data_IF_217242511280
#
_entry.id   IF_217242511280
#
_cell.length_a   1.000
_cell.length_b   1.000
_cell.length_c   1.000
_cell.angle_alpha   90.00
_cell.angle_beta   90.00
_cell.angle_gamma   90.00
#
_symmetry.space_group_name_H-M   'P 1'
#
loop_
_entity.id
_entity.type
_entity.pdbx_description
1 polymer ?
#
# COMPACT_ATOMS: atom_id res chain seq x y z
N UNK A 1 -11.02 -34.07 -32.82
CA UNK A 1 -11.76 -33.10 -32.36
C UNK A 1 -12.50 -33.44 -30.93
N UNK A 2 -11.73 -33.41 -29.82
CA UNK A 2 -11.63 -33.36 -28.22
C UNK A 2 -12.65 -32.37 -27.94
N UNK A 3 -13.13 -31.87 -27.53
CA UNK A 3 -13.73 -30.75 -26.91
C UNK A 3 -12.98 -30.72 -25.34
N UNK A 4 -12.64 -29.96 -25.03
CA UNK A 4 -12.20 -30.07 -23.24
C UNK A 4 -12.99 -29.09 -22.99
N UNK A 5 -13.95 -29.82 -22.64
CA UNK A 5 -15.34 -29.23 -21.38
C UNK A 5 -13.86 -28.61 -20.23
N UNK A 6 -14.12 -27.24 -19.90
CA UNK A 6 -13.90 -26.18 -18.98
C UNK A 6 -14.92 -26.52 -18.10
N UNK A 7 -14.56 -27.22 -17.00
CA UNK A 7 -15.13 -27.20 -15.79
C UNK A 7 -14.80 -25.84 -14.93
N UNK A 8 -15.53 -25.11 -15.48
CA UNK A 8 -15.94 -23.72 -14.89
C UNK A 8 -16.86 -24.16 -13.15
N UNK A 9 -15.81 -24.65 -12.46
CA UNK A 9 -16.97 -24.76 -11.10
C UNK A 9 -18.13 -24.26 -10.81
N UNK A 10 -19.16 -24.60 -10.65
CA UNK A 10 -20.62 -24.09 -10.79
C UNK A 10 -20.82 -22.74 -9.88
N UNK A 11 -20.54 -21.86 -9.81
CA UNK A 11 -20.41 -20.83 -9.05
C UNK A 11 -21.53 -20.60 -8.15
N UNK A 12 -22.94 -20.97 -8.70
CA UNK A 12 -24.00 -20.87 -8.43
C UNK A 12 -24.22 -21.72 -6.81
N UNK A 13 -23.69 -23.14 -7.48
CA UNK A 13 -23.52 -24.09 -5.96
C UNK A 13 -23.36 -23.34 -5.01
N UNK A 14 -22.42 -22.23 -4.57
CA UNK A 14 -22.23 -21.52 -3.34
C UNK A 14 -23.64 -20.93 -2.90
N UNK A 15 -24.09 -20.01 -3.72
CA UNK A 15 -25.07 -19.25 -3.05
C UNK A 15 -26.38 -20.51 -2.52
N UNK A 16 -26.77 -21.45 -2.58
CA UNK A 16 -27.77 -22.29 -2.27
C UNK A 16 -27.63 -23.18 -1.05
N UNK A 17 -26.18 -23.28 -0.84
CA UNK A 17 -25.77 -23.72 0.30
C UNK A 17 -25.26 -23.49 1.97
N UNK A 18 -24.62 -23.90 2.22
CA UNK A 18 -23.70 -23.56 3.89
C UNK A 18 -23.06 -22.57 3.55
N UNK A 19 -22.27 -22.47 2.83
CA UNK A 19 -21.31 -21.31 2.16
C UNK A 19 -21.87 -19.81 1.71
N UNK A 20 -23.13 -19.89 1.70
CA UNK A 20 -23.54 -18.28 1.30
C UNK A 20 -23.18 -17.23 2.15
N UNK A 21 -23.15 -16.35 1.74
CA UNK A 21 -22.66 -15.14 2.73
C UNK A 21 -23.35 -14.67 3.44
N UNK A 22 -23.17 -14.44 4.50
CA UNK A 22 -23.90 -14.23 5.92
C UNK A 22 -24.38 -12.49 5.56
N UNK A 23 -23.60 -11.96 5.12
CA UNK A 23 -24.37 -10.46 4.71
C UNK A 23 -23.91 -10.12 3.30
N UNK A 24 -24.89 -10.08 2.59
CA UNK A 24 -24.48 -9.95 0.82
C UNK A 24 -24.33 -8.28 0.20
N UNK A 25 -24.66 -7.46 1.44
CA UNK A 25 -24.56 -5.93 0.72
C UNK A 25 -23.12 -5.45 1.30
N UNK A 26 -22.32 -4.90 1.22
CA UNK A 26 -20.87 -4.59 1.74
C UNK A 26 -20.43 -2.85 1.15
N UNK A 27 -20.43 -2.14 2.98
CA UNK A 27 -19.85 -1.06 2.30
C UNK A 27 -18.41 -0.73 2.37
N UNK A 28 -17.71 -0.44 1.26
CA UNK A 28 -16.09 -0.47 0.89
C UNK A 28 -15.18 0.82 0.96
N UNK A 29 -14.77 0.60 1.45
CA UNK A 29 -13.51 2.15 1.88
C UNK A 29 -12.29 2.17 0.92
N UNK A 30 -12.38 2.95 -0.10
CA UNK A 30 -11.13 3.61 -1.04
C UNK A 30 -10.80 4.64 -0.72
N UNK A 31 -9.56 4.96 -1.27
CA UNK A 31 -8.46 6.55 -1.40
C UNK A 31 -8.58 6.28 -2.92
N UNK A 32 -8.58 7.63 -3.33
CA UNK A 32 -8.44 8.04 -4.84
C UNK A 32 -7.02 8.16 -5.31
N UNK A 33 -6.88 6.74 -5.43
CA UNK A 33 -5.38 6.32 -5.75
C UNK A 33 -5.71 5.09 -6.66
N UNK A 34 -4.84 4.94 -7.80
CA UNK A 34 -4.52 3.37 -8.40
C UNK A 34 -4.27 2.74 -8.06
N UNK A 35 -4.03 2.44 -6.76
CA UNK A 35 -4.28 1.36 -6.18
C UNK A 35 -5.13 0.87 -5.83
N UNK A 36 -6.40 1.34 -5.59
CA UNK A 36 -7.74 1.02 -5.62
C UNK A 36 -8.62 0.10 -6.59
N UNK A 37 -7.62 -0.25 -8.07
CA UNK A 37 -8.54 -0.59 -8.79
C UNK A 37 -8.76 -1.69 -8.73
N UNK A 38 -8.71 -2.61 -7.99
CA UNK A 38 -9.01 -4.30 -7.72
C UNK A 38 -10.23 -3.80 -6.79
N UNK A 39 -10.31 -3.58 -6.21
CA UNK A 39 -11.90 -2.96 -5.10
C UNK A 39 -13.20 -1.93 -6.03
N UNK A 40 -12.38 -1.35 -7.10
CA UNK A 40 -13.64 -0.36 -8.00
C UNK A 40 -13.50 -1.39 -8.50
N UNK A 41 -13.19 -2.30 -9.45
CA UNK A 41 -13.55 -3.38 -10.89
C UNK A 41 -14.11 -4.44 -10.53
N UNK A 42 -13.91 -5.27 -8.73
CA UNK A 42 -14.84 -5.65 -8.46
C UNK A 42 -16.24 -5.50 -8.19
N UNK A 43 -16.40 -4.25 -7.79
CA UNK A 43 -17.61 -4.18 -7.66
C UNK A 43 -18.39 -3.39 -8.71
N UNK A 44 -18.07 -3.19 -9.99
CA UNK A 44 -18.76 -2.66 -11.04
C UNK A 44 -18.48 -3.58 -12.42
N UNK A 45 -17.53 -4.32 -12.53
CA UNK A 45 -17.47 -4.88 -13.55
C UNK A 45 -17.74 -6.94 -13.49
N UNK A 46 -18.74 -6.82 -12.46
CA UNK A 46 -19.20 -8.40 -12.18
C UNK A 46 -19.03 -9.68 -11.63
N UNK A 47 -17.73 -9.09 -10.76
CA UNK A 47 -16.96 -10.14 -10.05
C UNK A 47 -17.79 -10.37 -8.57
N UNK A 48 -18.59 -9.69 -7.83
CA UNK A 48 -18.84 -10.20 -6.81
C UNK A 48 -20.29 -10.72 -6.75
N UNK A 49 -21.15 -11.01 -8.01
CA UNK A 49 -22.53 -11.41 -8.36
C UNK A 49 -22.54 -13.20 -8.23
N UNK A 50 -21.37 -13.52 -8.53
CA UNK A 50 -21.09 -14.87 -8.86
C UNK A 50 -21.50 -15.52 -6.83
N UNK A 51 -20.82 -14.31 -6.32
CA UNK A 51 -20.63 -14.75 -5.11
C UNK A 51 -21.80 -14.03 -4.55
N UNK A 52 -23.02 -13.70 -4.92
CA UNK A 52 -23.76 -13.53 -3.77
C UNK A 52 -23.98 -11.85 -3.44
N UNK A 53 -22.46 -11.11 -3.48
CA UNK A 53 -22.32 -9.55 -3.36
C UNK A 53 -22.96 -8.75 -3.96
N UNK A 54 -22.91 -7.24 -3.09
CA UNK A 54 -23.17 -6.14 -3.40
C UNK A 54 -22.24 -5.63 -3.19
N UNK A 55 -21.50 -4.25 -3.58
CA UNK A 55 -20.38 -3.92 -3.46
C UNK A 55 -20.37 -2.72 -3.62
N UNK A 56 -20.98 -1.84 -2.03
CA UNK A 56 -20.82 -0.57 -2.19
C UNK A 56 -19.76 0.25 -2.11
N UNK A 57 -19.18 1.15 -3.30
CA UNK A 57 -17.92 1.92 -2.90
C UNK A 57 -18.33 2.88 -2.27
N UNK A 58 -17.50 3.57 -1.65
CA UNK A 58 -17.57 4.98 -0.86
C UNK A 58 -16.02 5.50 -0.80
N UNK A 59 -16.31 6.72 -1.40
CA UNK A 59 -14.85 7.40 -1.83
C UNK A 59 -14.35 8.10 -0.04
N UNK A 60 -13.15 8.15 0.38
CA UNK A 60 -12.89 8.63 1.60
C UNK A 60 -12.27 9.50 1.41
N UNK A 61 -11.97 10.60 2.01
CA UNK A 61 -11.28 12.03 1.96
C UNK A 61 -9.94 11.95 2.61
N UNK A 62 -9.78 10.68 3.37
CA UNK A 62 -8.52 10.32 4.08
C UNK A 62 -8.34 9.12 4.91
N UNK A 63 -7.00 8.81 5.17
CA UNK A 63 -6.66 7.57 5.91
C UNK A 63 -7.30 7.59 7.03
N UNK A 64 -7.38 8.98 8.13
CA UNK A 64 -7.94 8.91 9.43
C UNK A 64 -9.17 8.35 8.86
N UNK A 65 -10.24 9.14 8.70
CA UNK A 65 -11.65 9.34 8.38
C UNK A 65 -12.05 7.58 8.19
N UNK A 66 -11.09 7.13 6.77
CA UNK A 66 -11.05 5.13 6.17
C UNK A 66 -11.14 4.72 7.65
N UNK A 67 -10.08 4.87 8.59
CA UNK A 67 -9.66 4.41 9.56
C UNK A 67 -10.97 3.88 10.38
N UNK A 68 -11.51 5.34 11.06
CA UNK A 68 -12.90 5.66 11.96
C UNK A 68 -13.91 5.52 11.32
N UNK A 69 -14.46 5.36 10.26
CA UNK A 69 -15.71 4.28 9.93
C UNK A 69 -15.42 2.91 9.64
N UNK A 70 -14.09 2.33 9.37
CA UNK A 70 -14.04 0.74 9.21
C UNK A 70 -14.12 0.31 10.98
N UNK A 71 -13.46 0.99 11.36
CA UNK A 71 -13.39 0.54 13.33
C UNK A 71 -15.05 0.85 13.72
N UNK A 72 -15.66 1.72 13.17
CA UNK A 72 -17.02 1.80 13.53
C UNK A 72 -18.11 1.16 13.12
N UNK A 73 -17.68 0.20 12.28
CA UNK A 73 -18.68 -0.47 11.18
C UNK A 73 -19.40 0.21 10.21
N UNK A 74 -19.24 1.57 10.26
CA UNK A 74 -20.20 2.32 8.94
C UNK A 74 -19.07 1.36 7.87
N UNK A 75 -18.10 1.12 7.71
CA UNK A 75 -17.20 0.22 6.64
C UNK A 75 -17.40 -1.20 6.87
N UNK A 76 -17.53 -1.75 5.81
CA UNK A 76 -17.36 -3.51 6.42
C UNK A 76 -16.15 -3.91 5.98
N UNK A 77 -14.93 -3.08 4.94
CA UNK A 77 -13.70 -3.74 4.52
C UNK A 77 -13.48 -2.51 3.83
N UNK A 78 -12.12 -2.06 3.99
CA UNK A 78 -11.62 -0.82 3.07
C UNK A 78 -9.90 -1.72 2.29
N UNK A 79 -10.16 -1.00 1.29
CA UNK A 79 -8.19 -0.29 1.09
C UNK A 79 -7.50 0.15 1.89
N UNK A 80 -7.09 -0.65 2.68
CA UNK A 80 -6.12 0.29 3.65
C UNK A 80 -4.26 -0.05 3.50
N UNK A 81 -3.85 1.54 4.59
CA UNK A 81 -2.40 0.89 4.40
C UNK A 81 -1.92 -0.24 4.94
N UNK A 82 -0.87 -1.18 4.80
CA UNK A 82 -0.57 -2.13 5.33
C UNK A 82 -0.31 -2.15 7.03
N UNK A 83 0.89 -0.92 6.91
CA UNK A 83 1.46 -0.47 8.57
C UNK A 83 0.68 0.10 9.07
N UNK A 84 -0.99 0.96 8.46
CA UNK A 84 -2.30 1.61 9.04
C UNK A 84 -2.86 0.45 10.58
N UNK A 85 -2.83 -0.95 9.43
CA UNK A 85 -3.92 -2.06 10.31
C UNK A 85 -3.06 -2.44 11.27
N UNK A 86 -1.30 -2.67 11.36
CA UNK A 86 -0.69 -2.89 12.19
C UNK A 86 -0.50 -1.64 13.57
N UNK A 87 -0.90 -0.51 13.16
CA UNK A 87 -0.49 0.59 14.05
C UNK A 87 -2.00 0.64 14.30
N UNK A 88 -3.05 0.25 14.26
CA UNK A 88 -4.42 0.20 14.66
C UNK A 88 -4.53 -1.00 15.71
N UNK A 89 -3.99 -2.17 15.06
CA UNK A 89 -4.46 -3.42 15.65
C UNK A 89 -2.98 -3.28 17.28
N UNK A 90 -1.82 -2.71 17.17
CA UNK A 90 -1.02 -2.07 18.21
C UNK A 90 -1.20 -1.15 19.13
N UNK A 91 -2.41 -0.28 18.70
CA UNK A 91 -2.91 0.85 19.42
C UNK A 91 -1.75 2.51 19.23
N UNK A 92 -0.71 1.98 18.43
CA UNK A 92 -0.29 3.48 17.45
C UNK A 92 -0.52 4.31 17.17
N UNK A 93 -2.40 4.27 16.92
CA UNK A 93 -3.01 5.09 16.00
C UNK A 93 -4.13 5.46 17.21
N UNK A 94 -4.58 5.30 18.11
CA UNK A 94 -5.90 5.38 19.19
C UNK A 94 -6.05 3.68 20.23
N UNK A 95 -6.74 3.70 20.72
CA UNK A 95 -7.72 2.41 20.99
C UNK A 95 -6.66 1.12 20.39
N UNK A 96 -6.36 0.25 20.92
CA UNK A 96 -6.05 -0.91 20.30
C UNK A 96 -7.63 -1.64 19.81
N UNK A 97 -7.70 -2.09 18.51
CA UNK A 97 -8.68 -3.05 17.86
C UNK A 97 -7.74 -3.60 17.10
N UNK A 98 -8.77 -5.05 17.47
CA UNK A 98 -8.45 -6.22 16.49
C UNK A 98 -8.36 -5.78 15.01
N UNK A 99 -7.19 -6.16 14.10
CA UNK A 99 -7.48 -6.06 12.79
C UNK A 99 -7.12 -7.59 11.98
N UNK A 100 -8.01 -7.41 10.68
CA UNK A 100 -7.45 -8.36 9.89
C UNK A 100 -6.90 -8.26 8.49
N UNK A 101 -6.04 -8.83 7.70
CA UNK A 101 -5.60 -8.59 6.54
C UNK A 101 -6.43 -9.94 5.60
N UNK A 102 -7.06 -9.73 4.70
CA UNK A 102 -7.84 -10.63 3.64
C UNK A 102 -6.97 -11.15 2.45
N UNK A 103 -6.13 -10.14 2.26
CA UNK A 103 -5.51 -10.17 0.83
C UNK A 103 -4.37 -9.33 0.73
N UNK A 104 -3.26 -9.13 0.25
CA UNK A 104 -2.81 -7.78 -0.54
C UNK A 104 -3.68 -7.29 -1.93
N UNK A 105 -3.61 -6.43 -2.39
CA UNK A 105 -4.04 -5.39 -3.43
C UNK A 105 -3.51 -5.59 -4.49
N UNK A 106 -1.79 -4.57 -4.09
CA UNK A 106 -0.92 -4.42 -5.10
C UNK A 106 0.30 -4.37 -4.30
N UNK A 107 1.42 -4.51 -5.29
CA UNK A 107 2.44 -3.73 -5.37
C UNK A 107 2.97 -2.83 -5.86
N UNK A 108 3.78 -1.99 -5.37
CA UNK A 108 4.57 -0.75 -5.94
C UNK A 108 3.67 0.33 -6.45
N UNK A 109 4.04 1.12 -7.76
CA UNK A 109 3.41 2.31 -7.77
C UNK A 109 2.92 3.48 -7.17
N UNK A 110 3.91 3.69 -5.93
CA UNK A 110 4.14 4.85 -4.62
C UNK A 110 5.75 5.98 -5.56
N UNK A 111 5.67 6.99 -4.81
CA UNK A 111 6.91 7.76 -5.56
C UNK A 111 7.15 8.75 -4.13
N UNK A 112 8.00 8.99 -4.37
CA UNK A 112 8.87 10.42 -4.02
C UNK A 112 8.80 11.50 -4.73
N UNK A 113 8.36 12.77 -4.56
CA UNK A 113 8.55 13.75 -5.05
C UNK A 113 9.17 14.99 -4.69
N UNK A 114 9.86 16.21 -5.52
CA UNK A 114 10.17 17.25 -4.89
C UNK A 114 9.50 17.87 -5.69
N UNK A 115 9.22 19.85 -5.01
CA UNK A 115 8.67 20.44 -5.52
C UNK A 115 9.58 21.14 -6.67
N UNK A 116 9.12 21.80 -8.05
CA UNK A 116 9.45 22.80 -8.52
C UNK A 116 10.23 23.70 -8.25
N UNK A 117 10.07 24.52 -7.16
CA UNK A 117 11.39 25.51 -6.58
C UNK A 117 12.39 24.76 -6.64
N UNK A 118 12.55 23.38 -5.78
CA UNK A 118 13.38 22.77 -5.34
C UNK A 118 14.23 22.30 -6.92
N UNK A 119 13.69 22.21 -7.41
CA UNK A 119 14.35 21.90 -9.26
C UNK A 119 15.22 23.02 -9.24
N UNK A 120 14.43 24.12 -9.61
CA UNK A 120 15.11 25.30 -10.09
C UNK A 120 16.79 25.76 -9.15
N UNK A 121 15.97 25.07 -7.59
CA UNK A 121 17.55 25.66 -7.20
C UNK A 121 18.59 24.39 -7.19
N UNK A 122 18.49 23.37 -7.88
CA UNK A 122 19.36 22.54 -8.27
C UNK A 122 19.39 21.25 -7.59
N UNK A 123 18.16 20.80 -6.61
CA UNK A 123 17.88 19.88 -5.86
C UNK A 123 17.45 18.96 -6.74
N UNK A 124 17.98 18.20 -7.59
CA UNK A 124 17.25 17.43 -8.85
C UNK A 124 18.04 15.84 -8.36
N UNK A 125 18.89 15.83 -7.45
CA UNK A 125 19.43 14.41 -7.35
C UNK A 125 19.31 14.43 -5.38
N UNK A 126 19.46 13.13 -4.83
CA UNK A 126 19.91 12.48 -3.71
C UNK A 126 20.50 13.27 -3.37
N UNK A 127 22.22 13.32 -3.66
CA UNK A 127 23.32 13.93 -2.93
C UNK A 127 23.10 15.48 -2.98
N UNK A 128 22.02 16.31 -3.98
CA UNK A 128 21.90 17.08 -3.70
C UNK A 128 20.74 17.36 -2.66
N UNK A 129 19.83 17.12 -2.47
CA UNK A 129 18.79 16.98 -1.42
C UNK A 129 19.51 16.65 -0.35
N UNK A 130 20.48 15.99 0.25
CA UNK A 130 21.19 16.03 1.44
C UNK A 130 21.85 16.74 1.52
N UNK A 131 22.49 17.15 0.46
CA UNK A 131 23.60 18.68 0.45
C UNK A 131 22.53 20.31 1.23
N UNK A 132 21.13 19.90 0.84
CA UNK A 132 20.72 20.80 0.77
C UNK A 132 20.18 20.94 2.49
N UNK A 133 19.30 20.00 2.63
CA UNK A 133 18.88 19.58 3.98
C UNK A 133 20.16 19.88 5.46
N UNK A 134 21.79 19.54 4.73
CA UNK A 134 22.42 19.87 5.87
C UNK A 134 23.17 20.96 5.83
N UNK A 135 22.62 22.27 4.83
CA UNK A 135 22.97 23.51 5.32
C UNK A 135 22.44 24.10 6.03
N UNK A 136 22.59 25.18 6.86
CA UNK A 136 22.23 26.35 7.78
C UNK A 136 21.14 27.04 6.99
N UNK A 137 19.40 26.63 7.61
CA UNK A 137 18.37 27.19 7.37
C UNK A 137 17.24 26.49 7.26
N UNK A 138 16.01 26.88 7.11
CA UNK A 138 14.74 26.66 7.78
C UNK A 138 14.97 24.93 6.83
N UNK A 139 14.26 23.85 7.75
CA UNK A 139 13.79 22.56 7.45
C UNK A 139 12.66 22.25 6.81
N UNK A 140 13.50 21.44 5.21
CA UNK A 140 12.57 21.10 4.25
C UNK A 140 11.25 20.45 4.94
N UNK A 141 10.34 20.40 4.31
CA UNK A 141 8.97 20.19 4.95
C UNK A 141 8.39 19.29 3.71
N UNK A 142 8.51 17.57 4.14
CA UNK A 142 7.62 16.77 3.44
C UNK A 142 6.54 15.83 3.99
N UNK A 143 5.63 15.94 2.93
CA UNK A 143 4.38 15.29 3.38
C UNK A 143 4.49 13.57 3.01
N UNK A 144 3.74 12.77 4.17
CA UNK A 144 3.48 12.04 4.26
C UNK A 144 1.94 11.77 3.88
N UNK A 145 1.34 10.55 3.88
CA UNK A 145 -0.22 10.36 3.71
C UNK A 145 -0.57 9.79 5.25
N UNK A 146 -0.21 8.96 6.30
CA UNK A 146 -0.44 8.48 7.33
C UNK A 146 0.82 8.18 8.06
N UNK A 147 0.84 8.15 9.77
CA UNK A 147 2.62 8.22 10.54
C UNK A 147 3.13 6.62 10.49
N UNK A 148 1.99 6.07 10.22
CA UNK A 148 1.96 4.23 10.69
C UNK A 148 1.85 3.94 9.22
N UNK A 149 1.67 4.86 8.30
CA UNK A 149 1.52 4.02 6.93
C UNK A 149 2.57 4.01 6.08
N UNK A 150 2.15 3.13 4.95
CA UNK A 150 3.07 2.82 3.66
C UNK A 150 3.91 3.95 3.74
N UNK A 151 3.12 5.07 2.91
CA UNK A 151 4.22 6.32 2.85
C UNK A 151 5.35 6.46 3.93
N UNK A 152 4.77 6.94 4.84
CA UNK A 152 5.45 7.52 5.73
C UNK A 152 7.08 6.51 5.98
N UNK A 153 6.87 5.18 6.00
CA UNK A 153 7.76 4.10 5.84
C UNK A 153 8.70 4.46 4.73
N UNK A 154 8.12 4.47 3.65
CA UNK A 154 8.87 4.21 2.34
C UNK A 154 9.79 6.26 2.30
N UNK A 155 8.84 6.79 3.23
CA UNK A 155 9.86 8.16 3.01
C UNK A 155 10.46 8.19 3.83
N UNK A 156 10.41 7.12 5.15
CA UNK A 156 11.40 7.63 6.23
C UNK A 156 13.11 6.62 5.88
N UNK A 157 12.49 5.73 5.56
CA UNK A 157 13.95 4.71 4.78
C UNK A 157 14.67 5.40 3.45
N UNK A 158 13.70 5.99 2.56
CA UNK A 158 14.69 6.19 2.00
C UNK A 158 15.45 7.67 2.41
N UNK A 159 15.00 8.50 2.67
CA UNK A 159 15.61 9.35 3.40
C UNK A 159 16.70 9.34 4.25
N UNK A 160 16.43 8.25 5.44
CA UNK A 160 17.21 7.39 6.15
C UNK A 160 18.98 7.14 5.15
N UNK A 161 18.28 6.51 3.91
CA UNK A 161 19.70 5.57 3.19
C UNK A 161 20.25 6.84 2.56
N UNK A 162 19.72 8.21 2.74
CA UNK A 162 20.58 9.22 1.99
C UNK A 162 20.92 10.17 3.05
N UNK A 163 21.04 9.35 4.47
CA UNK A 163 21.82 9.88 5.81
C UNK A 163 20.70 11.16 6.50
N UNK A 164 20.09 11.36 5.92
CA UNK A 164 19.03 12.40 6.33
C UNK A 164 18.13 11.70 7.36
N UNK A 165 18.12 12.02 8.67
CA UNK A 165 17.59 11.71 9.38
C UNK A 165 15.65 12.36 9.54
N UNK A 166 14.55 11.23 9.11
CA UNK A 166 13.11 11.70 8.57
C UNK A 166 12.49 13.13 9.81
N UNK A 167 12.82 12.50 11.25
CA UNK A 167 12.25 13.13 12.44
C UNK A 167 13.10 14.46 12.94
N UNK A 168 14.55 14.68 12.69
CA UNK A 168 15.01 15.36 13.00
C UNK A 168 15.58 16.35 11.74
N UNK A 169 15.87 16.08 10.96
CA UNK A 169 16.59 16.57 9.77
C UNK A 169 15.60 17.42 8.76
N UNK A 170 14.42 17.07 8.74
CA UNK A 170 12.99 17.82 7.95
C UNK A 170 11.99 17.96 8.80
N UNK A 171 11.12 18.32 8.64
CA UNK A 171 9.68 18.19 9.22
C UNK A 171 8.74 17.46 8.27
N UNK A 172 8.16 16.81 8.92
CA UNK A 172 7.21 15.97 8.39
C UNK A 172 5.78 16.37 8.75
N UNK A 173 5.18 16.31 7.63
CA UNK A 173 3.10 16.89 7.80
C UNK A 173 2.85 15.43 7.13
N UNK A 174 1.36 15.44 7.56
CA UNK A 174 0.36 14.80 6.95
C UNK A 174 -0.92 15.66 6.08
N UNK A 175 -0.81 14.67 5.25
CA UNK A 175 -1.87 15.11 3.80
C UNK A 175 -2.48 14.42 3.02
N UNK A 176 -3.81 14.40 2.58
CA UNK A 176 -4.08 13.91 1.72
C UNK A 176 -3.44 13.43 0.56
N UNK A 177 -3.54 12.22 0.33
CA UNK A 177 -2.73 12.53 -1.44
C UNK A 177 -3.59 13.12 -2.54
N UNK A 178 -4.57 13.35 -2.85
CA UNK A 178 -5.37 14.08 -3.84
C UNK A 178 -5.03 15.29 -3.12
N UNK A 179 -4.55 15.67 -2.34
CA UNK A 179 -4.18 17.35 -1.98
C UNK A 179 -2.59 17.64 -2.16
N UNK A 180 -2.00 16.55 -2.78
CA UNK A 180 -0.34 16.98 -2.46
C UNK A 180 0.05 17.93 -3.65
N UNK A 181 -0.79 17.86 -4.93
CA UNK A 181 -0.25 18.60 -5.96
C UNK A 181 -0.41 20.34 -5.37
N UNK A 182 -1.77 20.15 -4.88
CA UNK A 182 -2.15 21.93 -4.85
C UNK A 182 -1.42 22.62 -3.18
N UNK A 183 -0.83 21.29 -2.25
CA UNK A 183 0.29 21.70 -1.37
C UNK A 183 2.07 22.10 -2.26
N UNK A 184 2.29 21.40 -2.90
CA UNK A 184 3.23 21.56 -3.67
C UNK A 184 3.58 23.22 -4.53
N UNK A 185 1.63 23.14 -4.84
CA UNK A 185 1.57 24.79 -5.94
C UNK A 185 1.68 25.45 -4.74
N UNK A 186 1.17 25.26 -4.01
CA UNK A 186 1.01 26.65 -2.37
C UNK A 186 2.20 26.98 -1.78
N UNK A 187 3.22 25.65 -1.78
CA UNK A 187 4.96 26.54 -1.24
C UNK A 187 4.44 25.75 0.32
N UNK A 188 3.72 25.01 0.35
CA UNK A 188 3.22 24.25 2.00
C UNK A 188 4.33 23.32 2.64
N UNK A 189 4.39 22.41 1.72
CA UNK A 189 5.30 21.56 1.33
C UNK A 189 6.47 21.24 0.31
N UNK A 190 8.10 21.07 0.62
CA UNK A 190 8.63 20.99 -0.47
C UNK A 190 8.59 19.64 -1.42
N UNK A 191 8.35 18.68 -0.27
CA UNK A 191 8.08 17.52 -0.73
C UNK A 191 6.99 16.13 -0.44
N UNK A 192 7.11 15.13 -0.97
CA UNK A 192 6.26 14.13 -0.75
C UNK A 192 6.13 12.92 -1.33
N UNK A 193 6.08 11.88 -0.15
CA UNK A 193 5.54 10.11 -0.80
C UNK A 193 4.24 10.34 -0.73
N UNK A 194 3.67 9.74 -2.24
CA UNK A 194 2.35 9.21 -2.20
C UNK A 194 2.30 8.14 -3.51
N UNK A 195 1.05 7.32 -3.44
CA UNK A 195 0.68 7.02 -4.43
C UNK A 195 0.21 7.52 -5.30
N UNK A 196 0.14 7.00 -6.61
CA UNK A 196 -0.19 7.43 -8.05
C UNK A 196 -1.80 7.85 -8.29
N UNK A 197 -2.31 9.18 -8.84
CA UNK A 197 -1.38 9.21 -9.54
C UNK A 197 -0.87 10.29 -9.43
N UNK A 198 -1.37 11.48 -8.19
CA UNK A 198 -0.57 12.20 -7.78
C UNK A 198 0.76 12.51 -8.14
N UNK A 199 1.74 11.97 -8.11
CA UNK A 199 3.52 12.23 -8.11
C UNK A 199 3.38 12.45 -10.11
N UNK A 200 2.16 11.72 -10.78
CA UNK A 200 2.60 11.80 -12.23
C UNK A 200 1.88 12.80 -12.74
N UNK A 201 0.75 13.03 -11.92
CA UNK A 201 0.15 14.84 -12.16
C UNK A 201 0.94 15.74 -11.59
N UNK A 202 1.76 15.62 -10.85
CA UNK A 202 2.83 17.25 -10.53
C UNK A 202 3.63 17.05 -11.46
N UNK A 203 3.97 15.84 -12.37
CA UNK A 203 5.49 15.92 -13.05
C UNK A 203 4.26 16.44 -14.41
N UNK A 204 3.18 16.44 -14.95
CA UNK A 204 2.48 16.74 -15.75
C UNK A 204 2.07 18.31 -16.02
N UNK A 205 1.75 18.50 -14.15
CA UNK A 205 1.24 20.33 -14.55
C UNK A 205 2.87 20.88 -13.98
N UNK A 206 4.15 20.68 -14.18
CA UNK A 206 5.26 21.29 -14.18
C UNK A 206 4.97 22.07 -12.47
N UNK A 207 4.81 21.33 -11.56
CA UNK A 207 4.52 21.50 -10.46
C UNK A 207 5.66 20.71 -9.51
N UNK A 208 6.16 19.38 -9.95
CA UNK A 208 6.99 19.18 -9.45
C UNK A 208 7.77 17.42 -10.01
N UNK A 209 8.79 17.03 -9.78
CA UNK A 209 9.37 15.55 -10.45
C UNK A 209 9.84 14.73 -9.65
N UNK A 210 9.52 13.69 -10.16
CA UNK A 210 9.87 12.29 -9.02
C UNK A 210 11.57 12.25 -8.82
N UNK A 211 11.98 11.90 -7.82
CA UNK A 211 12.68 11.97 -7.25
C UNK A 211 13.08 10.44 -6.96
N UNK A 212 12.28 9.14 -6.51
CA UNK A 212 12.06 8.19 -6.50
C UNK A 212 10.85 7.59 -6.58
N UNK A 213 10.68 6.26 -7.02
CA UNK A 213 9.92 5.16 -7.02
C UNK A 213 10.30 4.53 -5.80
N UNK A 214 9.07 4.12 -5.28
CA UNK A 214 9.21 2.92 -4.39
C UNK A 214 9.55 1.61 -4.48
N UNK A 215 9.38 1.09 -5.60
CA UNK A 215 10.20 -0.06 -6.37
C UNK A 215 11.56 0.20 -6.27
N UNK A 216 11.84 1.27 -6.49
CA UNK A 216 13.67 1.31 -6.16
C UNK A 216 13.96 1.49 -4.26
N UNK A 217 13.09 1.23 -3.79
CA UNK A 217 13.34 1.62 -2.30
C UNK A 217 13.40 -0.24 -2.18
N UNK A 218 12.35 -0.85 -2.39
CA UNK A 218 12.24 -2.20 -2.35
C UNK A 218 11.71 -2.70 -3.70
N UNK A 219 11.92 -3.49 -4.06
CA UNK A 219 11.51 -4.04 -5.45
C UNK A 219 10.46 -5.28 -4.92
N UNK A 220 8.95 -4.86 -5.71
CA UNK A 220 8.14 -5.52 -5.76
C UNK A 220 7.21 -5.72 -3.63
N UNK A 221 7.40 -4.26 -3.44
CA UNK A 221 7.22 -4.29 -2.21
C UNK A 221 5.86 -4.18 -1.95
N UNK A 222 5.48 -5.03 -0.29
CA UNK A 222 3.76 -4.89 -0.25
C UNK A 222 2.85 -3.15 -0.07
N UNK A 223 1.96 -3.25 -0.42
CA UNK A 223 1.98 -1.74 -0.31
C UNK A 223 0.23 -1.85 0.08
N UNK A 224 -0.64 -1.79 -0.32
CA UNK A 224 -2.26 -1.92 0.00
C UNK A 224 -2.76 -3.29 0.09
N UNK A 225 -3.83 -3.33 1.41
CA UNK A 225 -4.35 -4.36 1.69
C UNK A 225 -5.89 -4.17 1.84
N UNK A 226 -6.56 -5.55 1.70
CA UNK A 226 -7.72 -5.60 1.96
C UNK A 226 -7.89 -5.81 3.69
N UNK A 227 -8.27 -4.66 4.01
CA UNK A 227 -8.73 -4.39 5.83
C UNK A 227 -9.96 -4.44 5.82
N UNK A 228 -10.16 -5.29 7.28
CA UNK A 228 -11.17 -5.89 8.58
C UNK A 228 -11.17 -5.52 9.44
N UNK A 229 -11.94 -5.28 10.10
CA UNK A 229 -12.09 -5.76 11.42
C UNK A 229 -11.77 -7.27 11.63
N UNK A 230 -11.38 -7.61 12.94
CA UNK A 230 -10.93 -9.14 13.57
C UNK A 230 -12.64 -9.41 13.39
N UNK A 231 -13.47 -8.97 14.35
CA UNK A 231 -15.15 -9.00 14.71
C UNK A 231 -15.77 -9.21 13.04
N UNK A 232 -15.35 -8.81 12.11
CA UNK A 232 -16.12 -8.64 11.26
C UNK A 232 -15.76 -10.01 10.64
N UNK A 233 -14.61 -10.87 10.28
CA UNK A 233 -14.76 -12.21 10.12
C UNK A 233 -15.17 -13.12 10.56
N UNK A 234 -14.65 -12.99 12.09
CA UNK A 234 -15.38 -13.87 13.18
C UNK A 234 -17.17 -13.62 12.88
N UNK A 235 -17.69 -12.72 12.75
CA UNK A 235 -19.39 -12.28 12.78
C UNK A 235 -19.87 -13.41 11.07
N UNK A 236 -18.93 -12.89 9.89
CA UNK A 236 -19.29 -13.23 8.50
C UNK A 236 -18.08 -14.03 7.64
N UNK A 237 -17.84 -14.67 8.26
CA UNK A 237 -16.67 -15.84 7.45
C UNK A 237 -16.97 -15.94 6.07
N UNK A 238 -18.03 -16.70 6.10
CA UNK A 238 -18.28 -16.94 4.46
C UNK A 238 -18.10 -16.05 3.52
N UNK A 239 -18.76 -14.28 4.03
CA UNK A 239 -19.08 -13.23 3.33
C UNK A 239 -17.32 -12.35 3.05
N UNK A 240 -16.23 -12.40 3.97
CA UNK A 240 -15.25 -12.47 3.75
C UNK A 240 -14.15 -13.18 2.77
N UNK A 241 -14.50 -14.57 2.80
CA UNK A 241 -14.36 -15.43 1.83
C UNK A 241 -14.81 -14.98 0.63
N UNK A 242 -15.99 -15.01 0.22
CA UNK A 242 -16.53 -14.61 -1.36
C UNK A 242 -15.82 -13.03 -1.38
N UNK A 243 -15.99 -11.87 -0.52
CA UNK A 243 -15.17 -10.89 -0.90
C UNK A 243 -13.76 -11.11 -1.10
N UNK A 244 -12.98 -11.94 -0.60
CA UNK A 244 -11.57 -12.57 -1.34
C UNK A 244 -11.52 -12.99 -2.49
N UNK A 245 -12.30 -13.67 -2.95
CA UNK A 245 -12.54 -13.95 -3.83
C UNK A 245 -13.04 -13.56 -5.26
N UNK A 246 -14.22 -12.34 -5.16
CA UNK A 246 -14.05 -11.03 -5.49
C UNK A 246 -13.05 -10.14 -6.29
N UNK A 247 -12.64 -10.29 -5.29
CA UNK A 247 -11.69 -8.95 -5.47
C UNK A 247 -10.22 -10.15 -6.03
N UNK A 248 -9.97 -11.15 -5.29
CA UNK A 248 -8.72 -11.97 -6.01
C UNK A 248 -8.97 -12.09 -7.90
N UNK A 249 -10.58 -12.24 -8.18
CA UNK A 249 -10.52 -12.82 -9.79
C UNK A 249 -10.40 -10.96 -10.23
N UNK A 250 -11.26 -9.91 -9.78
CA UNK A 250 -10.74 -8.52 -10.39
C UNK A 250 -9.41 -8.04 -10.32
N UNK A 251 -8.67 -8.69 -9.24
CA UNK A 251 -6.54 -8.29 -9.31
C UNK A 251 -5.89 -8.99 -10.36
N UNK A 252 -6.79 -10.60 -10.76
CA UNK A 252 -6.20 -11.42 -12.24
C UNK A 252 -6.38 -11.06 -13.53
N UNK A 253 -8.14 -10.33 -13.96
CA UNK A 253 -8.73 -9.87 -14.70
C UNK A 253 -7.33 -8.16 -15.15
N UNK A 254 -7.31 -7.66 -13.99
CA UNK A 254 -6.44 -6.28 -14.16
C UNK A 254 -5.21 -6.50 -14.88
N UNK A 255 -4.28 -7.51 -14.31
CA UNK A 255 -3.06 -8.16 -14.93
C UNK A 255 -3.27 -9.07 -16.53
N UNK A 256 -4.06 -9.57 -16.17
CA UNK A 256 -4.07 -11.09 -17.28
C UNK A 256 -3.69 -10.15 -18.63
N UNK A 257 -4.15 -9.21 -19.03
CA UNK A 257 -3.29 -8.47 -20.25
C UNK A 257 -3.48 -6.94 -20.23
N UNK A 258 -2.22 -6.08 -21.70
CA UNK A 258 -2.60 -4.89 -21.78
C UNK A 258 -3.87 -4.09 -21.78
N UNK A 259 -4.92 -4.81 -22.40
CA UNK A 259 -6.24 -4.18 -22.98
C UNK A 259 -6.96 -4.00 -21.36
N UNK A 260 -6.51 -4.97 -20.46
CA UNK A 260 -7.44 -5.11 -19.11
C UNK A 260 -6.87 -3.77 -18.33
N UNK A 261 -5.59 -3.38 -18.32
CA UNK A 261 -5.21 -2.57 -18.12
C UNK A 261 -5.63 -1.25 -18.07
N UNK A 262 -5.59 -0.95 -19.62
CA UNK A 262 -6.08 0.36 -20.25
C UNK A 262 -7.10 0.86 -20.04
N UNK A 263 -8.28 -0.45 -20.32
CA UNK A 263 -9.78 -0.35 -19.58
C UNK A 263 -9.79 0.06 -18.01
N UNK A 264 -9.26 -1.06 -17.30
CA UNK A 264 -9.02 -0.58 -15.67
C UNK A 264 -8.67 0.90 -15.70
N UNK A 265 -7.66 1.43 -16.49
CA UNK A 265 -7.04 2.96 -16.14
C UNK A 265 -8.16 3.73 -16.47
N UNK A 266 -8.59 3.67 -17.98
CA UNK A 266 -9.96 4.61 -18.35
C UNK A 266 -11.12 4.67 -17.07
N UNK A 267 -11.91 3.37 -16.60
CA UNK A 267 -12.96 3.00 -15.71
C UNK A 267 -12.84 4.05 -14.52
N UNK A 268 -11.42 4.18 -13.89
CA UNK A 268 -10.92 4.45 -12.80
C UNK A 268 -10.67 6.13 -12.51
N UNK A 269 -10.61 6.51 -14.07
CA UNK A 269 -10.46 7.91 -13.95
C UNK A 269 -11.11 9.03 -13.66
N UNK A 270 -12.60 8.24 -13.86
CA UNK A 270 -13.70 8.66 -13.94
C UNK A 270 -13.73 9.24 -12.20
N UNK A 271 -14.92 10.59 -12.76
CA UNK A 271 -15.05 11.53 -11.67
C UNK A 271 -15.84 10.83 -10.45
N UNK A 272 -16.77 9.22 -10.61
CA UNK A 272 -16.77 8.17 -9.47
C UNK A 272 -15.95 7.71 -8.85
N UNK A 273 -14.62 7.51 -9.33
CA UNK A 273 -13.37 6.98 -8.66
C UNK A 273 -12.51 7.88 -8.07
N UNK A 274 -11.30 7.78 -9.10
CA UNK A 274 -10.22 8.54 -8.79
C UNK A 274 -10.14 9.87 -9.38
N UNK A 275 -10.93 11.02 -9.86
CA UNK A 275 -11.02 11.69 -10.17
C UNK A 275 -9.87 12.44 -10.74
N UNK A 276 -8.69 12.12 -11.57
CA UNK A 276 -7.71 12.56 -12.11
C UNK A 276 -7.30 11.73 -13.84
N UNK A 277 -7.10 12.81 -14.39
CA UNK A 277 -6.95 12.38 -15.75
C UNK A 277 -6.14 11.64 -16.43
N UNK A 278 -6.67 10.54 -17.19
CA UNK A 278 -6.13 9.11 -17.54
C UNK A 278 -4.48 9.45 -18.22
N UNK A 279 -4.41 10.46 -18.40
CA UNK A 279 -3.05 10.75 -19.08
C UNK A 279 -1.58 10.34 -17.41
N UNK A 280 -2.37 10.70 -16.14
CA UNK A 280 -1.42 10.64 -15.21
C UNK A 280 -1.86 9.02 -14.38
N UNK A 281 -2.91 8.32 -15.44
CA UNK A 281 -3.42 6.70 -14.66
C UNK A 281 -2.67 6.36 -15.38
N UNK A 282 -2.67 5.79 -16.83
CA UNK A 282 -2.73 4.94 -17.62
C UNK A 282 -0.98 4.53 -17.84
N UNK A 283 -0.24 5.29 -17.72
CA UNK A 283 1.17 4.98 -18.14
C UNK A 283 1.55 4.10 -17.55
N UNK A 284 1.19 4.33 -15.75
CA UNK A 284 1.41 3.79 -14.50
C UNK A 284 1.31 1.98 -14.25
N UNK A 285 0.18 1.98 -15.11
CA UNK A 285 -0.70 0.74 -15.49
C UNK A 285 0.20 -0.03 -16.43
N UNK A 286 0.98 0.26 -17.27
CA UNK A 286 2.10 -0.14 -18.25
C UNK A 286 3.18 -0.44 -18.17
N UNK A 287 3.57 0.12 -16.53
CA UNK A 287 4.72 -0.08 -16.57
C UNK A 287 5.77 1.18 -17.08
N UNK A 288 4.73 2.34 -17.79
CA UNK A 288 5.67 3.30 -18.27
C UNK A 288 5.58 4.89 -17.08
N UNK A 289 7.04 5.06 -17.08
CA UNK A 289 7.37 5.82 -15.91
C UNK A 289 8.40 7.47 -16.47
N UNK A 290 7.82 8.17 -15.91
CA UNK A 290 8.52 9.38 -16.48
C UNK A 290 8.97 10.26 -14.68
N UNK A 291 10.01 10.35 -14.96
CA UNK A 291 10.52 11.82 -13.55
C UNK A 291 10.50 13.11 -13.68
N UNK A 292 10.13 13.49 -14.89
CA UNK A 292 10.07 15.33 -15.40
C UNK A 292 11.46 16.02 -14.89
N UNK A 293 12.36 14.67 -15.02
CA UNK A 293 13.69 15.58 -15.52
C UNK A 293 14.21 15.71 -16.48
N UNK A 294 13.65 15.07 -17.28
CA UNK A 294 13.87 14.65 -18.74
C UNK A 294 14.53 12.69 -19.20
N UNK A 295 14.09 11.90 -18.17
CA UNK A 295 14.18 10.78 -17.86
C UNK A 295 12.60 10.05 -17.78
N UNK A 296 12.93 9.15 -19.04
CA UNK A 296 11.60 7.84 -19.12
C UNK A 296 11.87 6.55 -18.77
N UNK A 297 11.24 5.89 -18.71
CA UNK A 297 11.29 4.22 -18.67
C UNK A 297 10.35 3.29 -18.50
N UNK A 298 10.46 2.40 -18.64
CA UNK A 298 9.77 0.85 -18.98
C UNK A 298 10.43 0.41 -17.29
N UNK A 299 9.44 0.63 -15.93
CA UNK A 299 10.08 -0.06 -14.97
C UNK A 299 10.05 -1.60 -14.79
N UNK A 300 10.66 -2.78 -14.56
CA UNK A 300 10.77 -3.55 -14.24
C UNK A 300 9.66 -4.51 -13.38
N UNK A 301 9.70 -3.50 -12.37
CA UNK A 301 8.70 -3.53 -10.82
C UNK A 301 7.93 -2.29 -11.20
N UNK A 302 6.83 -2.71 -12.12
CA UNK A 302 5.57 -1.61 -11.96
C UNK A 302 4.43 -1.57 -11.41
N UNK A 303 3.64 -0.99 -11.03
CA UNK A 303 2.15 -1.07 -10.74
C UNK A 303 1.76 -2.47 -10.70
N UNK A 304 1.86 -3.31 -10.01
CA UNK A 304 0.63 -4.95 -10.12
C UNK A 304 -0.47 -4.95 -9.11
N UNK A 305 -1.33 -5.81 -9.47
CA UNK A 305 -2.40 -6.58 -8.81
C UNK A 305 -2.28 -7.47 -8.32
N UNK A 306 -1.81 -8.72 -9.47
CA UNK A 306 -1.70 -10.32 -9.26
C UNK A 306 -0.78 -10.81 -9.21
N UNK A 307 0.14 -10.68 -10.11
CA UNK A 307 1.53 -11.32 -10.29
C UNK A 307 1.13 -13.02 -10.11
N UNK A 308 0.31 -13.49 -10.83
CA UNK A 308 0.05 -14.88 -10.37
C UNK A 308 -0.19 -15.79 -9.26
N UNK A 309 -0.66 -14.39 -8.40
CA UNK A 309 -1.03 -14.50 -6.84
C UNK A 309 0.24 -14.15 -6.33
N UNK A 310 1.53 -13.49 -6.58
CA UNK A 310 2.40 -13.08 -5.50
C UNK A 310 2.07 -11.80 -5.20
N UNK A 311 1.20 -11.01 -5.63
CA UNK A 311 0.49 -9.84 -4.82
C UNK A 311 -0.28 -9.64 -3.69
N UNK A 312 -1.11 -10.92 -4.57
CA UNK A 312 -2.55 -10.69 -3.55
C UNK A 312 -2.28 -12.00 -2.41
N UNK A 313 -1.17 -12.60 -2.27
CA UNK A 313 -0.45 -13.05 -0.94
C UNK A 313 -0.44 -12.40 0.39
N UNK A 314 -0.65 -12.74 1.39
CA UNK A 314 -0.86 -11.95 2.57
C UNK A 314 0.47 -12.30 3.61
N UNK A 315 1.47 -12.39 2.72
CA UNK A 315 2.84 -12.79 3.12
C UNK A 315 2.70 -12.34 4.45
N UNK A 316 3.35 -12.85 5.79
CA UNK A 316 3.84 -12.66 7.29
C UNK A 316 5.01 -11.84 7.21
N UNK A 317 5.91 -12.01 6.24
CA UNK A 317 7.21 -11.00 6.61
C UNK A 317 7.13 -9.96 5.86
N UNK A 318 5.95 -9.65 5.17
CA UNK A 318 5.65 -8.24 4.40
C UNK A 318 4.99 -7.45 6.04
N UNK A 319 3.97 -8.10 6.73
CA UNK A 319 3.37 -7.49 7.57
C UNK A 319 4.15 -6.95 8.89
N UNK A 320 5.52 -8.16 8.87
CA UNK A 320 6.53 -8.09 10.15
C UNK A 320 7.49 -7.12 10.21
N UNK A 321 7.77 -6.49 8.66
CA UNK A 321 8.86 -5.66 8.24
C UNK A 321 8.29 -4.27 8.60
N UNK A 322 6.76 -4.17 8.83
CA UNK A 322 6.00 -2.90 9.09
C UNK A 322 6.41 -2.52 10.35
N UNK A 323 6.30 -3.06 11.71
CA UNK A 323 6.62 -3.47 12.53
C UNK A 323 7.71 -3.29 13.56
N UNK A 324 9.24 -4.25 12.57
CA UNK A 324 10.12 -3.50 12.48
C UNK A 324 10.44 -1.66 12.55
N UNK A 325 9.93 -1.24 11.44
CA UNK A 325 10.34 -0.20 10.79
C UNK A 325 9.22 0.79 12.16
N UNK A 326 8.47 0.44 12.81
CA UNK A 326 7.55 1.11 14.15
C UNK A 326 8.81 1.09 15.68
N UNK A 327 9.66 -0.02 15.63
CA UNK A 327 10.57 -0.10 16.36
C UNK A 327 11.39 1.19 15.71
N UNK A 328 12.28 0.83 14.55
CA UNK A 328 13.15 2.00 14.23
C UNK A 328 12.84 3.27 14.75
N UNK A 329 11.32 3.59 14.42
CA UNK A 329 11.14 4.88 14.28
C UNK A 329 10.73 5.50 15.35
N UNK A 330 10.70 4.54 16.61
CA UNK A 330 10.35 4.74 18.20
C UNK A 330 9.09 4.79 18.40
N UNK A 331 7.98 4.83 17.91
CA UNK A 331 6.48 4.17 17.29
C UNK A 331 5.96 2.85 18.56
N UNK A 332 7.12 1.97 18.58
CA UNK A 332 6.92 0.91 19.60
C UNK A 332 8.38 1.16 20.41
N UNK A 333 8.05 1.44 21.46
CA UNK A 333 9.07 1.24 22.60
C UNK A 333 9.59 -0.40 22.93
N UNK A 334 9.03 -1.04 22.85
CA UNK A 334 9.92 -2.56 23.25
C UNK A 334 9.34 -3.26 21.71
N UNK A 335 10.01 -4.56 21.71
CA UNK A 335 9.84 -5.51 20.62
C UNK A 335 8.71 -6.57 20.72
N UNK A 336 7.68 -6.03 19.81
CA UNK A 336 6.46 -7.32 19.78
C UNK A 336 6.89 -8.38 20.03
N UNK A 337 5.99 -9.44 19.89
CA UNK A 337 6.12 -10.99 19.26
C UNK A 337 5.99 -10.63 18.07
N UNK A 338 6.63 -10.16 17.11
CA UNK A 338 6.52 -9.63 15.60
C UNK A 338 5.58 -11.01 14.85
N UNK A 339 6.08 -12.27 14.83
CA UNK A 339 5.50 -13.30 13.87
C UNK A 339 4.19 -13.58 14.81
N UNK A 340 3.65 -13.78 15.55
CA UNK A 340 2.66 -13.84 16.85
C UNK A 340 1.68 -12.43 16.51
N UNK A 341 1.85 -11.68 16.21
CA UNK A 341 1.38 -10.53 15.72
C UNK A 341 0.58 -10.91 14.55
N UNK A 342 1.54 -11.03 13.57
CA UNK A 342 1.75 -10.88 12.13
C UNK A 342 0.50 -12.25 12.08
N UNK A 343 0.60 -13.37 12.40
CA UNK A 343 -0.66 -14.94 12.30
C UNK A 343 -1.67 -14.38 12.71
N UNK A 344 -2.10 -13.29 13.78
CA UNK A 344 -3.76 -12.82 14.57
C UNK A 344 -3.83 -11.91 13.43
N UNK A 345 -3.52 -10.75 12.90
CA UNK A 345 -3.50 -9.84 11.70
C UNK A 345 -3.92 -10.96 10.28
N UNK A 346 -2.87 -12.08 9.77
CA UNK A 346 -3.31 -12.37 8.50
C UNK A 346 -4.08 -13.54 8.28
N UNK A 347 -4.98 -13.66 7.53
CA UNK A 347 -6.25 -14.43 7.56
C UNK A 347 -5.85 -15.81 6.47
N UNK A 348 -4.91 -16.25 6.71
CA UNK A 348 -4.35 -16.79 6.33
C UNK A 348 -5.10 -18.26 5.44
N UNK A 349 -5.86 -18.71 6.40
CA UNK A 349 -6.74 -20.24 6.01
C UNK A 349 -7.83 -19.43 4.93
N UNK A 350 -8.36 -18.07 5.55
CA UNK A 350 -9.46 -18.27 4.75
C UNK A 350 -8.84 -17.61 3.00
N UNK A 351 -7.86 -17.23 3.32
CA UNK A 351 -7.12 -16.54 1.46
C UNK A 351 -6.76 -18.08 1.20
N UNK A 352 -6.42 -18.86 1.77
CA UNK A 352 -5.72 -20.21 1.01
C UNK A 352 -7.18 -20.90 0.15
N UNK A 353 -8.11 -20.75 1.27
CA UNK A 353 -9.62 -21.24 0.61
C UNK A 353 -9.96 -20.81 -0.26
N UNK A 354 -10.24 -19.51 -0.34
CA UNK A 354 -10.74 -18.78 -1.57
C UNK A 354 -9.54 -18.86 -2.80
N UNK A 355 -8.40 -18.86 -2.42
CA UNK A 355 -7.03 -18.76 -4.12
C UNK A 355 -7.46 -20.47 -4.35
N UNK A 356 -7.41 -21.51 -3.27
CA UNK A 356 -7.88 -23.00 -4.04
C UNK A 356 -9.02 -22.72 -4.73
N UNK A 357 -10.32 -22.37 -4.04
CA UNK A 357 -11.36 -21.89 -5.42
C UNK A 357 -11.47 -21.46 -6.17
N UNK A 358 -10.32 -20.59 -6.60
CA UNK A 358 -10.45 -19.88 -7.81
C UNK A 358 -9.33 -20.09 -8.45
N UNK A 359 -8.39 -21.76 -8.08
CA UNK A 359 -7.12 -22.39 -8.94
C UNK A 359 -5.49 -21.65 -9.05
N UNK A 360 -5.85 -20.51 -7.77
CA UNK A 360 -4.46 -19.77 -7.84
C UNK A 360 -3.58 -20.70 -6.82
N UNK A 361 -2.64 -20.97 -7.22
CA UNK A 361 -1.32 -21.60 -6.45
C UNK A 361 -1.11 -20.66 -5.09
N UNK A 362 -1.19 -21.44 -4.13
CA UNK A 362 -0.67 -20.77 -2.85
C UNK A 362 0.60 -21.13 -2.06
N UNK A 363 1.55 -20.27 -2.12
CA UNK A 363 3.23 -20.42 -1.49
C UNK A 363 2.98 -21.48 0.03
N UNK A 364 3.42 -22.75 0.09
CA UNK A 364 3.70 -23.34 1.47
C UNK A 364 4.42 -22.10 2.88
N UNK A 365 5.06 -21.98 2.39
CA UNK A 365 5.50 -20.84 3.03
C UNK A 365 5.25 -19.58 3.28
N UNK A 366 4.20 -19.00 3.80
CA UNK A 366 3.79 -17.27 4.31
C UNK A 366 4.90 -16.64 4.22
N UNK A 367 6.40 -16.67 3.89
CA UNK A 367 7.49 -15.84 4.37
C UNK A 367 8.20 -15.93 2.75
N UNK A 368 8.67 -14.76 2.63
CA UNK A 368 8.93 -14.00 0.98
C UNK A 368 10.54 -13.31 1.74
N UNK A 369 11.64 -13.31 0.84
CA UNK A 369 12.89 -12.53 1.35
C UNK A 369 12.67 -11.05 0.03
N UNK A 370 13.44 -10.16 0.10
CA UNK A 370 13.77 -9.04 -0.58
C UNK A 370 14.55 -8.67 -0.24
N UNK A 371 15.88 -8.14 -1.00
CA UNK A 371 17.25 -7.22 -0.63
C UNK A 371 16.27 -5.11 -1.21
N UNK A 372 16.45 -4.57 -0.06
CA UNK A 372 15.64 -3.25 -0.32
C UNK A 372 17.41 -2.67 -0.69
N UNK A 373 17.36 -1.10 -0.85
CA UNK A 373 18.26 -0.16 -1.89
C UNK A 373 18.79 0.08 -0.99
N UNK A 374 19.83 -0.41 0.07
CA UNK A 374 20.65 -0.64 0.77
C UNK A 374 21.79 -1.70 0.54
N UNK A 375 21.24 -2.82 0.58
CA UNK A 375 21.69 -4.07 0.02
C UNK A 375 21.51 -5.16 1.52
N UNK A 376 20.45 -4.55 2.14
CA UNK A 376 19.63 -5.27 3.58
C UNK A 376 18.90 -6.07 2.98
N UNK A 377 19.17 -7.58 3.35
CA UNK A 377 18.04 -8.35 3.39
C UNK A 377 17.02 -8.57 4.23
N UNK A 378 15.91 -8.61 4.14
CA UNK A 378 14.68 -8.49 4.82
C UNK A 378 14.10 -9.99 3.91
N UNK A 379 13.50 -11.23 5.00
CA UNK A 379 12.99 -12.17 4.74
C UNK A 379 12.27 -12.84 5.84
N UNK A 380 12.51 -11.81 7.07
CA UNK A 380 11.83 -11.93 8.33
C UNK A 380 11.94 -13.34 9.64
N UNK A 381 13.03 -13.32 8.83
CA UNK A 381 13.96 -14.39 10.45
C UNK A 381 14.14 -13.72 11.55
N UNK A 382 14.98 -12.56 11.32
CA UNK A 382 15.44 -11.86 12.60
C UNK A 382 14.82 -10.24 12.81
N UNK A 383 13.82 -10.03 12.85
CA UNK A 383 12.82 -8.74 13.10
C UNK A 383 13.96 -8.26 14.41
N UNK A 384 14.33 -8.35 14.69
CA UNK A 384 14.46 -7.58 16.29
C UNK A 384 16.05 -7.18 15.46
N UNK A 385 16.90 -8.13 15.19
CA UNK A 385 18.13 -8.08 14.65
C UNK A 385 17.96 -6.82 13.61
N UNK A 386 17.16 -7.03 12.60
CA UNK A 386 16.82 -6.23 11.33
C UNK A 386 16.58 -4.59 11.74
N UNK A 387 15.35 -4.55 12.62
CA UNK A 387 15.25 -3.02 13.16
C UNK A 387 16.19 -2.69 13.99
N UNK A 388 16.99 -3.34 14.68
CA UNK A 388 18.61 -2.59 15.29
C UNK A 388 19.94 -2.99 14.34
N UNK A 389 19.32 -2.85 13.01
CA UNK A 389 20.92 -2.55 12.15
C UNK A 389 20.74 -1.34 11.64
N UNK A 390 19.95 -0.75 12.05
CA UNK A 390 20.04 0.55 10.76
C UNK A 390 20.49 1.65 12.12
N UNK A 391 22.03 2.64 11.47
CA UNK A 391 22.42 3.46 11.59
C UNK A 391 21.16 4.84 12.35
N UNK A 392 20.97 5.35 11.44
CA UNK A 392 19.82 5.81 11.38
C UNK A 392 18.35 5.52 12.06
N UNK A 393 18.01 5.97 13.52
CA UNK A 393 16.45 5.77 13.85
C UNK A 393 16.26 6.47 15.20
N UNK A 394 15.23 6.55 16.25
CA UNK A 394 14.43 7.12 16.76
C UNK A 394 14.03 6.07 18.03
N UNK A 395 15.29 5.03 18.27
CA UNK A 395 14.87 4.22 19.02
C UNK A 395 15.40 4.73 20.71
N UNK A 396 14.82 5.21 21.43
CA UNK A 396 15.26 5.30 23.06
C UNK A 396 16.06 4.15 23.71
N UNK A 397 17.20 3.91 23.82
CA UNK A 397 17.85 3.35 24.70
C UNK A 397 19.11 2.97 24.20
N UNK A 398 20.22 3.39 23.10
CA UNK A 398 21.54 3.53 22.90
C UNK A 398 22.35 4.91 23.51
N UNK A 399 22.20 5.34 25.03
CA UNK A 399 23.03 5.95 25.27
C UNK A 399 24.42 5.45 25.19
N UNK A 400 25.29 5.94 24.38
CA UNK A 400 26.51 5.98 24.38
C UNK A 400 27.11 5.55 25.66
N UNK A 401 28.23 5.40 26.36
CA UNK A 401 28.81 5.91 27.75
C UNK A 401 29.38 6.66 27.51
N UNK A 402 29.04 8.07 27.84
CA UNK A 402 29.81 8.96 28.38
C UNK A 402 30.51 8.72 29.62
N UNK A 403 31.89 7.78 29.48
CA UNK A 403 32.95 7.88 30.12
C UNK A 403 32.97 9.41 30.36
N UNK A 404 33.31 9.41 31.94
CA UNK A 404 32.94 10.75 32.87
C UNK A 404 34.45 11.65 32.73
#
# INVERSE_FOLDING_TARGET
>A
MSEIESTRNDSLAWVAGSDAPEKSVLDLGFMALTDSASLIVAATQGFAQPYGLTLNLQRQASWATLRDKLLSGELDAAQALYGQVYGIHLGLSGPATEMAILMGLCQNGQAINLSEPLKQAGVTSAEALASRVRQSGAKLTFAQTFPTGTHAMWLNYWLASQGIHPLEDVNSVVVPPSQMVAHLKAARIDGFCAGGPWGALAVEEDQGFTLATSQMIWADHPEKVLGVTREFVEQYPNTARALTMAVLEASRFIDENEENKRSTAQLISSREYVDAPLSAIEPRFLGQYEDGLGHAWLDAHPLRFFADGEVTMPWLSDGMWFMTQFRRWGLLKDDPDYLGVARQIHQLDLYRQAAEALGIAVPKNPMRSATLLDGKVWDGSDPVGYAGSFAIHARSGLAAPIAL
#
